data_IF_542200237846
#
_entry.id   IF_542200237846
#
_cell.length_a   1.000
_cell.length_b   1.000
_cell.length_c   1.000
_cell.angle_alpha   90.00
_cell.angle_beta   90.00
_cell.angle_gamma   90.00
#
_symmetry.space_group_name_H-M   'P 1'
#
loop_
_entity.id
_entity.type
_entity.pdbx_description
1 polymer ?
#
# COMPACT_ATOMS: atom_id res chain seq x y z
N UNK A 1 -27.69 -26.39 -0.61
CA UNK A 1 -27.23 -25.89 -1.26
C UNK A 1 -27.31 -24.03 -0.66
N UNK A 2 -28.11 -23.63 0.01
CA UNK A 2 -27.85 -22.45 -0.31
C UNK A 2 -26.66 -21.67 0.77
N UNK A 3 -26.79 -21.95 1.88
CA UNK A 3 -24.92 -22.13 2.41
C UNK A 3 -23.71 -22.07 1.45
N UNK A 4 -23.72 -22.93 0.48
CA UNK A 4 -23.12 -23.30 0.24
C UNK A 4 -22.13 -22.39 -1.08
N UNK A 5 -23.46 -21.25 -1.72
CA UNK A 5 -23.51 -20.69 -2.37
C UNK A 5 -22.88 -18.99 -2.12
N UNK A 6 -23.20 -18.60 -0.84
CA UNK A 6 -22.86 -17.93 0.46
C UNK A 6 -21.67 -17.41 0.89
N UNK A 7 -20.98 -18.45 1.15
CA UNK A 7 -19.47 -18.44 0.87
C UNK A 7 -18.72 -18.91 -0.32
N UNK A 8 -19.38 -19.28 -0.92
CA UNK A 8 -18.98 -19.12 -2.46
C UNK A 8 -18.73 -17.33 -3.30
N UNK A 9 -19.52 -16.94 -2.86
CA UNK A 9 -19.84 -15.59 -3.44
C UNK A 9 -18.96 -14.61 -2.60
N UNK A 10 -18.87 -14.75 -1.15
CA UNK A 10 -18.07 -14.33 0.23
C UNK A 10 -16.60 -14.14 -0.53
N UNK A 11 -16.32 -15.41 -1.30
CA UNK A 11 -14.63 -15.78 -0.89
C UNK A 11 -14.42 -15.28 -2.65
N UNK A 12 -15.06 -15.18 -3.52
CA UNK A 12 -14.90 -14.78 -4.30
C UNK A 12 -14.60 -12.99 -4.56
N UNK A 13 -16.14 -12.60 -3.41
CA UNK A 13 -15.62 -11.08 -2.99
C UNK A 13 -14.36 -10.90 -2.84
N UNK A 14 -13.85 -11.41 -1.98
CA UNK A 14 -12.84 -11.47 -0.64
C UNK A 14 -11.89 -11.38 -1.78
N UNK A 15 -11.38 -12.28 -2.60
CA UNK A 15 -9.85 -12.42 -3.80
C UNK A 15 -10.00 -11.35 -4.65
N UNK A 16 -11.15 -10.99 -5.23
CA UNK A 16 -11.25 -9.63 -5.97
C UNK A 16 -11.02 -8.49 -5.28
N UNK A 17 -11.84 -8.07 -3.69
CA UNK A 17 -10.88 -7.16 -3.10
C UNK A 17 -9.25 -7.16 -2.57
N UNK A 18 -8.85 -8.28 -2.27
CA UNK A 18 -7.60 -8.74 -1.65
C UNK A 18 -6.60 -8.28 -2.92
N UNK A 19 -7.39 -9.23 -4.45
CA UNK A 19 -5.70 -8.53 -5.58
C UNK A 19 -6.24 -7.08 -5.70
N UNK A 20 -6.96 -6.50 -5.78
CA UNK A 20 -6.72 -4.64 -5.88
C UNK A 20 -6.16 -3.80 -4.43
N UNK A 21 -6.32 -4.33 -3.62
CA UNK A 21 -5.88 -3.96 -2.57
C UNK A 21 -4.68 -3.93 -2.47
N UNK A 22 -3.49 -5.52 -2.89
CA UNK A 22 -2.15 -5.92 -2.98
C UNK A 22 -1.61 -5.11 -4.46
N UNK A 23 -2.01 -4.55 -5.42
CA UNK A 23 -1.72 -3.86 -6.07
C UNK A 23 -1.40 -2.33 -5.68
N UNK A 24 -2.40 -1.47 -4.87
CA UNK A 24 -1.98 -0.23 -4.27
C UNK A 24 -1.24 -0.78 -2.85
N UNK A 25 -1.11 -1.75 -2.35
CA UNK A 25 0.23 -1.52 -1.31
C UNK A 25 1.62 -1.88 -1.72
N UNK A 26 1.06 -2.01 -3.00
CA UNK A 26 2.67 -3.12 -3.69
C UNK A 26 3.42 -1.58 -4.09
N UNK A 27 2.55 -0.77 -5.11
CA UNK A 27 2.44 0.47 -5.65
C UNK A 27 3.11 1.60 -4.74
N UNK A 28 2.57 1.83 -3.73
CA UNK A 28 2.77 2.36 -2.29
C UNK A 28 3.93 1.85 -1.84
N UNK A 29 4.51 0.56 -1.39
CA UNK A 29 5.93 0.06 -1.15
C UNK A 29 6.77 0.28 -1.81
N UNK A 30 6.79 0.53 -2.69
CA UNK A 30 7.76 0.87 -4.74
C UNK A 30 7.79 2.35 -4.69
N UNK A 31 6.87 3.49 -4.10
CA UNK A 31 6.89 4.09 -3.92
C UNK A 31 7.64 5.19 -2.90
N UNK A 32 7.50 4.26 -1.81
CA UNK A 32 8.20 4.61 -0.38
C UNK A 32 9.45 3.94 -0.69
N UNK A 33 9.98 3.19 -1.53
CA UNK A 33 11.54 2.67 -1.19
C UNK A 33 12.06 3.48 -2.46
N UNK A 34 11.72 3.83 -3.27
CA UNK A 34 12.61 5.08 -4.00
C UNK A 34 12.18 6.75 -3.64
N UNK A 35 11.69 6.84 -2.55
CA UNK A 35 11.90 7.90 -2.03
C UNK A 35 12.59 8.25 -1.18
N UNK A 36 14.04 9.01 -1.43
CA UNK A 36 14.52 9.69 -0.55
C UNK A 36 14.60 10.27 1.45
N UNK A 37 15.21 9.59 2.34
CA UNK A 37 15.23 9.47 3.44
C UNK A 37 15.11 10.85 4.08
N UNK A 38 15.78 11.85 3.19
CA UNK A 38 15.52 13.16 3.43
C UNK A 38 14.42 13.73 3.74
N UNK A 39 13.24 13.40 2.84
CA UNK A 39 11.92 14.15 2.45
C UNK A 39 11.14 13.33 3.66
N UNK A 40 11.38 11.93 4.52
CA UNK A 40 10.72 11.91 5.38
C UNK A 40 10.84 12.34 6.71
N UNK A 41 12.08 12.92 6.70
CA UNK A 41 12.54 13.81 8.35
C UNK A 41 11.87 15.17 7.97
N UNK A 42 12.39 15.95 7.01
CA UNK A 42 11.45 17.14 7.00
C UNK A 42 10.31 17.27 6.96
N UNK A 43 9.57 16.26 6.88
CA UNK A 43 7.70 16.37 7.57
C UNK A 43 7.58 15.84 9.00
N UNK A 44 8.86 15.73 9.86
CA UNK A 44 8.03 15.18 11.40
C UNK A 44 7.53 14.28 11.39
N UNK A 45 7.82 13.42 10.60
CA UNK A 45 6.68 11.88 10.95
C UNK A 45 7.81 11.39 10.66
N UNK A 46 7.56 9.29 11.34
CA UNK A 46 8.08 8.47 11.44
C UNK A 46 9.45 8.24 10.16
N UNK A 47 10.51 7.61 11.20
CA UNK A 47 11.73 7.33 9.97
C UNK A 47 11.10 6.47 8.55
N UNK A 48 11.83 6.96 7.25
CA UNK A 48 11.80 5.94 6.11
C UNK A 48 11.46 4.39 6.53
N UNK A 49 12.42 3.50 7.14
CA UNK A 49 12.75 2.59 7.97
C UNK A 49 11.33 1.77 8.51
N UNK A 50 10.24 2.77 9.22
CA UNK A 50 9.68 2.50 9.70
C UNK A 50 8.26 2.18 8.47
N UNK A 51 8.10 3.18 7.66
CA UNK A 51 7.47 3.18 6.88
C UNK A 51 7.49 1.96 5.88
N UNK A 52 8.61 1.57 5.56
CA UNK A 52 9.11 0.66 4.96
C UNK A 52 8.28 -0.87 5.34
N UNK A 53 8.89 -0.79 7.01
CA UNK A 53 8.54 -2.24 7.37
C UNK A 53 7.06 -2.00 7.22
N UNK A 54 6.22 -1.32 7.57
CA UNK A 54 4.46 -1.37 7.72
C UNK A 54 3.73 -1.28 5.91
N UNK A 55 4.55 -1.02 5.39
CA UNK A 55 3.84 -1.15 3.92
C UNK A 55 4.48 -2.43 3.19
N UNK A 56 5.55 -3.05 3.53
CA UNK A 56 5.98 -4.47 2.96
C UNK A 56 4.85 -5.31 3.91
N UNK A 57 5.17 -5.65 5.10
CA UNK A 57 4.15 -6.37 6.32
C UNK A 57 2.41 -6.27 5.19
N UNK A 58 1.87 -5.00 5.04
CA UNK A 58 0.82 -4.89 4.62
C UNK A 58 0.67 -5.66 3.10
N UNK A 59 1.75 -5.46 2.62
CA UNK A 59 2.12 -6.32 0.82
C UNK A 59 1.75 -7.65 1.53
N UNK A 60 2.34 -7.98 2.24
CA UNK A 60 2.89 -9.67 2.91
C UNK A 60 1.62 -10.19 3.12
N UNK A 61 1.22 -9.63 3.85
CA UNK A 61 -0.38 -9.54 4.46
C UNK A 61 -1.80 -10.10 3.94
N UNK A 62 -1.81 -9.11 2.40
CA UNK A 62 -2.53 -8.85 2.04
C UNK A 62 -2.56 -9.86 0.22
N UNK A 63 -1.28 -9.97 0.03
CA UNK A 63 -1.12 -11.15 -0.72
C UNK A 63 -1.23 -12.60 0.64
N UNK A 64 -1.10 -12.58 1.29
CA UNK A 64 -1.42 -13.99 1.55
C UNK A 64 -2.64 -14.05 2.17
N UNK A 65 -3.52 -13.70 2.59
CA UNK A 65 -4.95 -13.57 2.69
C UNK A 65 -5.72 -13.59 1.00
N UNK A 66 -5.29 -12.99 0.05
CA UNK A 66 -5.40 -13.19 -1.58
C UNK A 66 -5.23 -14.21 -1.84
N UNK A 67 -4.04 -15.25 -1.42
CA UNK A 67 -3.32 -16.71 -1.79
C UNK A 67 -5.04 -17.60 -1.13
N UNK A 68 -4.73 -17.14 0.09
CA UNK A 68 -5.44 -18.26 0.98
C UNK A 68 -7.07 -18.49 0.44
N UNK A 69 -7.33 -17.10 0.27
CA UNK A 69 -8.93 -16.97 -0.22
C UNK A 69 -8.89 -17.85 -2.20
N UNK A 70 -8.17 -17.30 -3.22
CA UNK A 70 -8.09 -18.43 -3.94
C UNK A 70 -7.92 -19.88 -4.14
N UNK A 71 -6.46 -19.91 -2.71
CA UNK A 71 -6.51 -21.63 -2.78
C UNK A 71 -8.17 -21.90 -2.31
N UNK A 72 -9.23 -21.77 -1.37
CA UNK A 72 -9.85 -22.30 -0.60
C UNK A 72 -11.11 -22.22 -2.35
N UNK A 73 -11.13 -21.38 -3.03
CA UNK A 73 -11.43 -21.14 -4.59
C UNK A 73 -11.37 -22.57 -5.72
N UNK A 74 -9.72 -22.95 -5.15
CA UNK A 74 -9.19 -24.27 -6.12
C UNK A 74 -9.69 -25.49 -5.41
N UNK A 75 -9.82 -25.49 -4.26
CA UNK A 75 -9.91 -26.59 -3.49
C UNK A 75 -11.59 -27.34 -3.83
N UNK A 76 -12.41 -25.75 -3.83
CA UNK A 76 -13.92 -26.36 -4.45
C UNK A 76 -14.09 -27.08 -5.43
N UNK A 77 -13.19 -26.70 -6.52
CA UNK A 77 -12.56 -26.94 -8.10
C UNK A 77 -12.16 -28.22 -7.93
N UNK A 78 -11.37 -28.94 -7.06
CA UNK A 78 -10.94 -30.04 -6.76
C UNK A 78 -9.79 -29.92 -7.36
N UNK A 79 -9.01 -28.97 -7.17
CA UNK A 79 -7.26 -28.57 -7.20
C UNK A 79 -7.05 -28.02 -6.40
N UNK A 80 -6.22 -29.13 -5.54
CA UNK A 80 -5.14 -28.69 -4.56
C UNK A 80 -3.44 -28.72 -5.00
N UNK A 81 -3.50 -27.68 -4.40
CA UNK A 81 -2.08 -26.97 -4.95
C UNK A 81 -1.06 -27.01 -3.78
N UNK A 82 -0.21 -27.86 -3.07
CA UNK A 82 0.67 -28.00 -2.02
C UNK A 82 1.46 -26.54 -1.63
N UNK A 83 1.65 -26.16 -2.70
CA UNK A 83 2.47 -24.88 -2.21
C UNK A 83 1.58 -23.93 -1.67
N UNK A 84 0.32 -23.75 -2.01
CA UNK A 84 -0.68 -22.68 -1.02
C UNK A 84 -1.04 -23.23 0.57
N UNK A 85 -0.49 -23.93 1.19
CA UNK A 85 -0.50 -24.65 2.52
C UNK A 85 0.53 -23.88 3.20
N UNK A 86 1.92 -23.45 2.56
CA UNK A 86 2.59 -23.03 3.14
C UNK A 86 2.39 -21.12 3.27
N UNK A 87 1.73 -21.10 2.57
CA UNK A 87 1.51 -19.44 2.38
C UNK A 87 -0.29 -19.16 3.45
N UNK A 88 -0.91 -20.01 3.28
CA UNK A 88 -2.42 -19.93 4.30
C UNK A 88 -1.97 -19.78 5.91
N UNK A 89 -1.23 -19.83 6.39
CA UNK A 89 -0.46 -19.25 7.26
C UNK A 89 0.06 -17.51 7.88
N UNK A 90 0.28 -17.02 6.41
CA UNK A 90 0.50 -15.62 6.24
C UNK A 90 -1.00 -14.71 6.14
N UNK A 91 -2.52 -15.79 6.54
CA UNK A 91 -3.60 -14.89 5.95
C UNK A 91 -4.17 -15.15 7.20
N UNK A 92 -3.42 -13.39 7.72
CA UNK A 92 -3.74 -12.87 9.12
C UNK A 92 -5.80 -12.46 9.29
N UNK A 93 -6.30 -13.43 8.85
CA UNK A 93 -7.86 -13.17 8.34
C UNK A 93 -8.50 -12.20 7.61
N UNK A 94 -9.68 -11.86 7.59
CA UNK A 94 -10.33 -11.21 6.40
C UNK A 94 -10.06 -9.66 6.91
N UNK A 95 -10.34 -9.17 8.34
CA UNK A 95 -10.18 -8.32 9.00
C UNK A 95 -8.60 -7.75 8.82
N UNK A 96 -7.75 -8.39 9.14
CA UNK A 96 -6.06 -7.37 8.87
C UNK A 96 -5.61 -7.09 7.53
N UNK A 97 -5.88 -7.64 6.46
CA UNK A 97 -6.11 -6.98 5.35
C UNK A 97 -7.17 -5.68 5.02
N UNK A 98 -7.82 -5.79 5.40
CA UNK A 98 -8.82 -4.28 5.46
C UNK A 98 -7.86 -3.40 6.48
N UNK A 99 -7.73 -3.89 7.20
CA UNK A 99 -7.10 -2.96 8.80
C UNK A 99 -5.72 -2.37 7.89
N UNK A 100 -5.14 -3.23 6.91
CA UNK A 100 -3.70 -2.89 5.89
C UNK A 100 -4.02 -2.12 5.03
N UNK A 101 -5.25 -1.80 4.70
CA UNK A 101 -5.54 -0.85 3.46
C UNK A 101 -5.45 0.84 4.26
N UNK A 102 -5.42 0.91 5.44
CA UNK A 102 -5.78 2.29 5.91
C UNK A 102 -4.25 2.43 6.41
N UNK A 103 -3.09 1.98 6.16
CA UNK A 103 -1.66 2.02 5.95
C UNK A 103 -1.54 2.66 4.84
N UNK A 104 -1.68 2.27 3.37
CA UNK A 104 -1.36 2.72 2.05
C UNK A 104 -2.47 3.62 2.15
N UNK A 105 -3.54 4.14 2.35
CA UNK A 105 -4.10 4.98 2.08
C UNK A 105 -3.67 6.14 3.02
N UNK A 106 -2.96 6.22 4.55
CA UNK A 106 -2.38 7.18 5.21
C UNK A 106 -1.61 7.24 4.42
N UNK A 107 -0.74 6.63 3.76
CA UNK A 107 0.21 6.89 3.29
C UNK A 107 0.42 7.94 2.29
N UNK A 108 -0.47 7.56 1.34
CA UNK A 108 -0.99 8.07 0.03
C UNK A 108 -1.79 9.55 0.22
N UNK A 109 -2.78 9.11 0.98
CA UNK A 109 -2.85 10.52 1.27
C UNK A 109 -2.19 11.50 1.90
N UNK A 110 -1.19 11.51 2.97
CA UNK A 110 -0.35 12.22 3.67
C UNK A 110 1.25 12.54 3.39
N UNK A 111 1.53 11.71 2.81
CA UNK A 111 3.16 11.30 2.97
C UNK A 111 3.39 11.76 1.16
N UNK A 112 2.35 11.09 0.61
CA UNK A 112 3.35 11.20 -0.89
C UNK A 112 3.13 12.72 -1.58
N UNK A 113 1.64 13.54 -1.09
CA UNK A 113 1.72 14.56 -1.44
C UNK A 113 3.08 15.41 -1.19
N UNK A 114 3.56 15.40 0.36
CA UNK A 114 4.52 15.97 1.07
C UNK A 114 5.71 15.96 0.45
N UNK A 115 6.19 14.64 0.02
CA UNK A 115 7.42 14.21 -1.22
C UNK A 115 7.65 14.92 -1.90
N UNK A 116 6.06 14.65 -2.70
CA UNK A 116 5.93 15.50 -3.89
C UNK A 116 6.43 16.64 -3.50
N UNK A 117 5.80 17.81 -2.81
CA UNK A 117 6.10 18.88 -3.01
C UNK A 117 7.86 19.10 -2.47
N UNK A 118 8.29 18.40 -1.53
CA UNK A 118 9.43 18.39 -1.16
C UNK A 118 10.46 17.99 -2.50
N UNK A 119 10.23 17.16 -3.45
CA UNK A 119 10.85 16.90 -4.30
C UNK A 119 10.68 18.06 -5.72
N UNK A 120 9.66 18.82 -5.65
CA UNK A 120 9.79 19.54 -6.20
C UNK A 120 10.29 21.25 -5.87
N UNK A 121 10.37 21.31 -4.39
CA UNK A 121 11.59 22.05 -4.28
C UNK A 121 12.69 22.18 -4.80
N UNK A 122 13.23 20.62 -4.57
CA UNK A 122 14.87 20.25 -5.13
C UNK A 122 14.76 20.54 -6.46
N UNK A 123 13.85 20.80 -7.33
CA UNK A 123 13.85 20.66 -8.56
C UNK A 123 13.85 22.05 -9.11
N UNK A 124 13.68 23.07 -7.87
CA UNK A 124 13.21 24.61 -8.10
C UNK A 124 11.73 24.82 -8.99
N UNK A 125 11.17 24.09 -8.49
CA UNK A 125 9.63 24.21 -9.68
C UNK A 125 8.48 24.08 -8.36
N UNK A 126 8.76 24.40 -7.49
CA UNK A 126 7.76 24.57 -6.08
C UNK A 126 7.15 25.58 -6.04
N UNK A 127 5.70 25.74 -6.17
CA UNK A 127 4.70 26.86 -6.27
C UNK A 127 4.81 28.11 -5.30
N UNK A 128 6.04 28.07 -4.18
CA UNK A 128 6.28 29.25 -3.39
C UNK A 128 8.04 29.89 -3.98
N UNK A 129 8.02 29.21 -5.57
CA UNK A 129 8.98 30.65 -5.77
C UNK A 129 8.60 31.32 -5.37
N UNK A 130 9.21 32.22 -3.85
CA UNK A 130 9.49 33.86 -3.90
C UNK A 130 9.96 34.28 -5.31
N UNK A 131 8.98 34.46 -6.57
CA UNK A 131 9.37 35.49 -7.28
C UNK A 131 10.63 36.71 -6.80
N UNK A 132 11.36 36.35 -7.41
CA UNK A 132 12.59 36.81 -7.01
C UNK A 132 12.04 38.15 -6.72
N UNK A 133 12.03 38.55 -5.51
CA UNK A 133 11.58 39.99 -5.26
C UNK A 133 12.76 40.84 -5.73
N UNK A 134 12.19 41.52 -7.01
CA UNK A 134 13.07 42.53 -7.61
C UNK A 134 12.73 43.98 -6.40
N UNK A 135 14.44 43.35 -5.98
CA UNK A 135 15.21 44.11 -5.07
C UNK A 135 14.77 45.66 -5.50
N UNK A 136 14.36 46.98 -4.65
CA UNK A 136 14.73 48.43 -5.06
C UNK A 136 15.39 48.64 -5.89
N UNK A 137 15.12 48.88 -7.25
CA UNK A 137 16.09 49.26 -7.97
C UNK A 137 16.97 51.01 -7.40
N UNK A 138 17.69 50.28 -7.03
CA UNK A 138 18.46 51.61 -6.56
C UNK A 138 19.09 51.80 -7.81
N UNK A 139 18.67 52.64 -8.55
CA UNK A 139 19.05 53.90 -9.12
C UNK A 139 18.75 55.25 -8.77
#
# INVERSE_FOLDING_TARGET
MTAYLILLIQNIANSALNLVLAIVCLWAAIHASTTPANAFVAFGRRTKNFWLVILWLSVLFTIGSGIASISYLLHLVGINLPLFNFVRPLAIGNFFGLLMFAVPGVYLTGDKVRVDAFRQRQKGTGPYQQRPGKGPRDW
#
